data_IF_756344856060
#
_entry.id   IF_756344856060
#
_cell.length_a   1.000
_cell.length_b   1.000
_cell.length_c   1.000
_cell.angle_alpha   90.00
_cell.angle_beta   90.00
_cell.angle_gamma   90.00
#
_symmetry.space_group_name_H-M   'P 1'
#
loop_
_entity.id
_entity.type
_entity.pdbx_description
1 polymer ?
#
# COMPACT_ATOMS: atom_id res chain seq x y z
N UNK A 1 -7.17 5.18 -20.72
CA UNK A 1 -7.29 4.89 -19.34
C UNK A 1 -5.94 4.04 -19.01
N UNK A 2 -5.27 4.54 -17.79
CA UNK A 2 -4.40 3.56 -16.81
C UNK A 2 -3.08 3.63 -17.54
N UNK A 3 -2.84 4.31 -18.10
CA UNK A 3 -1.44 4.51 -19.38
C UNK A 3 -0.54 5.74 -19.30
N UNK A 4 -1.15 6.71 -18.50
CA UNK A 4 -0.37 7.82 -18.55
C UNK A 4 1.57 7.01 -18.02
N UNK A 5 2.37 7.37 -18.04
CA UNK A 5 4.11 7.64 -18.19
C UNK A 5 4.34 8.01 -17.06
N UNK A 6 4.64 7.57 -15.55
CA UNK A 6 4.89 8.30 -14.33
C UNK A 6 6.29 8.84 -14.49
N UNK A 7 6.69 10.11 -14.08
CA UNK A 7 7.65 10.81 -14.50
C UNK A 7 7.91 11.84 -13.80
N UNK A 8 9.13 12.78 -13.38
CA UNK A 8 8.98 14.41 -13.00
C UNK A 8 8.14 15.34 -13.06
N UNK A 9 7.53 15.19 -14.54
CA UNK A 9 6.93 16.45 -15.14
C UNK A 9 5.35 15.89 -14.23
N UNK A 10 5.03 14.60 -14.61
CA UNK A 10 3.65 13.73 -14.44
C UNK A 10 4.04 12.52 -13.18
N UNK A 11 4.11 13.34 -12.15
CA UNK A 11 4.26 12.14 -10.78
C UNK A 11 3.30 11.30 -10.47
N UNK A 12 3.48 10.19 -9.63
CA UNK A 12 2.35 9.30 -9.18
C UNK A 12 2.07 9.34 -7.82
N UNK A 13 1.10 9.30 -7.65
CA UNK A 13 0.48 9.48 -5.69
C UNK A 13 0.11 8.18 -5.58
N UNK A 14 1.00 7.57 -4.31
CA UNK A 14 0.00 6.70 -3.38
C UNK A 14 -0.07 7.41 -2.14
N UNK A 15 -1.24 6.88 -1.45
CA UNK A 15 -1.66 6.98 -0.35
C UNK A 15 -1.94 5.44 0.54
N UNK A 16 -1.10 5.40 1.44
CA UNK A 16 -1.55 4.48 2.43
C UNK A 16 -2.32 3.95 3.45
N UNK A 17 -3.35 3.36 3.41
CA UNK A 17 -4.60 4.29 4.87
C UNK A 17 -4.22 2.44 5.73
N UNK A 18 -3.68 2.75 6.86
CA UNK A 18 -3.05 2.18 7.81
C UNK A 18 -4.31 2.23 9.00
N UNK A 19 -4.84 1.01 9.51
CA UNK A 19 -5.39 0.48 10.53
C UNK A 19 -4.62 0.35 11.70
N UNK A 20 -5.03 1.29 12.72
CA UNK A 20 -4.44 1.04 13.97
C UNK A 20 -5.24 0.65 14.98
N UNK A 21 -6.17 -0.03 14.94
CA UNK A 21 -7.04 -0.54 15.56
C UNK A 21 -6.39 -1.89 16.67
N UNK A 22 -7.62 -1.33 17.62
CA UNK A 22 -7.34 -2.56 18.82
C UNK A 22 -6.59 -4.08 18.58
N UNK A 23 -7.29 -4.19 17.65
CA UNK A 23 -7.13 -5.68 16.70
C UNK A 23 -6.22 -5.78 16.35
N UNK A 24 -5.17 -4.94 15.54
CA UNK A 24 -3.88 -4.49 15.11
C UNK A 24 -3.13 -5.50 16.41
N UNK A 25 -3.32 -5.03 17.15
CA UNK A 25 -2.54 -5.85 18.68
C UNK A 25 -2.59 -7.45 18.54
N UNK A 26 -3.33 -8.04 17.90
CA UNK A 26 -4.14 -9.49 17.70
C UNK A 26 -2.37 -9.70 16.76
N UNK A 27 -1.78 -10.95 16.83
CA UNK A 27 -1.42 -12.16 16.20
C UNK A 27 -2.00 -12.30 14.60
N UNK A 28 -0.54 -12.48 13.68
CA UNK A 28 -0.84 -11.81 12.19
C UNK A 28 -0.82 -13.73 12.17
N UNK A 29 -2.07 -13.79 11.46
CA UNK A 29 -2.38 -15.46 10.90
C UNK A 29 -1.52 -16.20 10.58
N UNK A 30 -0.56 -15.88 9.66
CA UNK A 30 0.70 -16.46 9.06
C UNK A 30 1.70 -16.35 9.62
N UNK A 31 1.97 -15.78 11.48
CA UNK A 31 2.88 -15.76 12.48
C UNK A 31 2.15 -14.92 13.43
N UNK A 32 1.56 -16.68 14.58
CA UNK A 32 1.31 -16.40 15.82
C UNK A 32 2.27 -15.44 16.92
N UNK A 33 3.38 -15.53 16.64
CA UNK A 33 4.78 -14.74 17.17
C UNK A 33 4.63 -13.04 16.58
N UNK A 34 4.38 -12.47 15.88
CA UNK A 34 4.10 -11.47 14.88
C UNK A 34 2.83 -10.75 15.52
N UNK A 35 2.52 -9.50 15.89
CA UNK A 35 1.83 -8.81 16.21
C UNK A 35 1.39 -8.27 14.45
N UNK A 36 0.02 -8.18 14.32
CA UNK A 36 -0.50 -7.48 13.16
C UNK A 36 0.18 -5.93 12.86
N UNK A 37 0.42 -5.16 13.97
CA UNK A 37 0.38 -3.62 13.53
C UNK A 37 2.13 -3.52 13.08
N UNK A 38 2.56 -4.97 13.76
CA UNK A 38 4.21 -4.60 13.92
C UNK A 38 4.37 -5.29 12.12
N UNK A 39 3.43 -6.53 11.80
CA UNK A 39 3.51 -7.33 10.24
C UNK A 39 3.40 -6.06 9.54
N UNK A 40 2.49 -4.90 9.31
CA UNK A 40 1.90 -4.08 8.29
C UNK A 40 3.17 -3.08 8.70
N UNK A 41 3.56 -2.56 9.78
CA UNK A 41 3.98 -1.22 9.66
C UNK A 41 5.95 -1.68 9.21
N UNK A 42 6.35 -3.06 9.35
CA UNK A 42 7.36 -3.56 8.52
C UNK A 42 7.58 -3.77 7.05
N UNK A 43 5.92 -4.44 6.48
CA UNK A 43 5.47 -4.19 5.12
C UNK A 43 5.43 -2.85 4.89
N UNK A 44 5.25 -1.80 4.73
CA UNK A 44 4.92 -0.58 4.75
C UNK A 44 6.32 0.51 4.58
N UNK A 45 7.29 0.11 5.58
CA UNK A 45 8.52 0.63 5.59
C UNK A 45 9.58 -0.10 4.71
N UNK A 46 9.31 -1.78 4.28
CA UNK A 46 10.12 -2.01 3.15
C UNK A 46 9.11 -1.79 1.98
N UNK A 47 7.87 -1.53 1.89
CA UNK A 47 7.69 -1.10 0.53
C UNK A 47 7.85 0.49 0.60
N UNK A 48 7.86 1.45 1.32
CA UNK A 48 8.83 2.73 1.03
C UNK A 48 10.57 2.66 0.59
N UNK A 49 11.17 1.94 1.48
CA UNK A 49 12.35 1.50 1.30
C UNK A 49 12.61 1.31 -0.80
N UNK A 50 11.79 0.24 -1.10
CA UNK A 50 11.64 0.00 -2.93
C UNK A 50 11.05 0.55 -3.49
N UNK A 51 10.47 1.31 -3.05
CA UNK A 51 9.53 3.05 -3.61
C UNK A 51 11.31 3.99 -3.86
N UNK A 52 12.04 3.97 -2.27
CA UNK A 52 13.42 4.97 -2.95
C UNK A 52 14.15 4.40 -3.66
N UNK A 53 14.58 2.84 -3.75
CA UNK A 53 15.66 2.72 -4.18
C UNK A 53 15.59 2.34 -5.78
N UNK A 54 14.11 2.01 -6.30
CA UNK A 54 13.61 2.55 -7.64
C UNK A 54 13.61 3.43 -7.96
N UNK A 55 13.51 4.67 -7.20
CA UNK A 55 13.75 6.24 -7.64
C UNK A 55 14.85 6.50 -7.72
N UNK A 56 16.19 5.71 -6.93
CA UNK A 56 17.44 6.24 -6.81
C UNK A 56 18.32 5.90 -8.27
N UNK A 57 18.98 7.04 -8.58
CA UNK A 57 19.98 7.20 -9.96
C UNK A 57 21.38 7.29 -9.18
N UNK A 58 22.11 7.39 -10.21
CA UNK A 58 23.60 7.66 -10.07
C UNK A 58 23.72 9.19 -9.33
N UNK A 59 22.81 10.27 -9.81
CA UNK A 59 22.80 11.65 -9.54
C UNK A 59 21.51 11.90 -8.11
N UNK A 60 21.15 11.04 -8.12
CA UNK A 60 19.94 11.44 -6.90
C UNK A 60 18.62 10.34 -6.81
N UNK A 61 17.74 10.73 -5.85
CA UNK A 61 16.61 9.98 -5.84
C UNK A 61 15.77 11.42 -6.70
N UNK A 62 14.74 10.84 -7.71
CA UNK A 62 13.97 11.21 -8.62
C UNK A 62 12.72 11.14 -8.05
N UNK A 63 11.85 12.54 -8.09
CA UNK A 63 10.61 12.84 -8.04
C UNK A 63 9.68 12.07 -8.53
N UNK A 64 9.59 11.01 -8.90
CA UNK A 64 8.48 10.39 -9.59
C UNK A 64 7.19 10.10 -8.77
N UNK A 65 7.20 9.93 -7.28
CA UNK A 65 5.84 9.44 -6.56
C UNK A 65 6.14 10.71 -5.63
N UNK A 66 4.79 10.94 -5.17
CA UNK A 66 4.35 11.40 -4.16
C UNK A 66 4.12 10.69 -2.93
N UNK A 67 4.22 10.66 -2.00
CA UNK A 67 3.53 9.28 -1.18
C UNK A 67 2.78 9.80 0.22
N UNK A 68 1.93 9.49 0.75
CA UNK A 68 1.21 9.05 1.98
C UNK A 68 1.11 8.39 2.39
N UNK A 69 1.23 8.17 4.30
CA UNK A 69 1.23 7.24 5.06
C UNK A 69 -0.37 7.69 6.25
N UNK A 70 -1.21 7.26 6.19
CA UNK A 70 -2.30 8.14 6.83
C UNK A 70 -2.74 6.39 8.23
N UNK A 71 -2.77 6.90 9.12
CA UNK A 71 -3.40 5.65 10.07
C UNK A 71 -4.57 6.45 10.75
N UNK A 72 -4.97 5.34 10.73
CA UNK A 72 -6.24 5.67 11.35
C UNK A 72 -6.96 4.51 12.71
N UNK A 73 -7.21 5.25 13.86
CA UNK A 73 -7.79 4.61 14.99
C UNK A 73 -8.05 5.88 16.40
N UNK A 74 -9.09 5.32 16.93
CA UNK A 74 -9.81 6.64 17.85
C UNK A 74 -8.16 6.80 18.47
N UNK A 75 -8.16 8.81 19.31
CA UNK A 75 -9.08 9.52 18.46
C UNK A 75 -8.66 10.27 16.70
N UNK A 76 -7.54 9.73 15.99
CA UNK A 76 -7.17 10.17 15.49
C UNK A 76 -6.94 9.44 13.82
N UNK A 77 -7.32 10.20 12.75
CA UNK A 77 -7.38 10.07 11.55
C UNK A 77 -6.15 10.81 11.06
N UNK A 78 -4.40 10.55 10.78
CA UNK A 78 -3.44 11.40 10.71
C UNK A 78 -2.01 11.01 9.73
N UNK A 79 -1.45 11.18 9.44
CA UNK A 79 -0.14 11.11 9.09
C UNK A 79 0.63 10.27 9.96
N UNK A 80 0.99 8.91 9.69
CA UNK A 80 1.99 8.38 10.11
C UNK A 80 3.11 8.43 10.24
N UNK A 81 4.15 8.88 9.21
CA UNK A 81 5.28 9.84 9.47
C UNK A 81 5.24 10.31 10.57
N UNK A 82 6.75 9.73 11.04
CA UNK A 82 7.49 10.20 12.13
C UNK A 82 8.78 10.87 11.82
N UNK A 83 8.91 11.59 12.80
CA UNK A 83 10.46 12.24 12.21
C UNK A 83 10.37 13.48 12.17
N UNK A 84 11.14 13.92 10.90
CA UNK A 84 11.20 15.21 10.27
C UNK A 84 9.86 14.95 9.35
N UNK A 85 9.29 14.18 8.87
CA UNK A 85 7.91 13.90 8.21
C UNK A 85 6.57 13.53 8.83
N UNK A 86 6.38 13.84 10.29
CA UNK A 86 5.53 13.84 10.97
C UNK A 86 4.66 15.01 10.64
N UNK A 87 3.22 14.64 10.71
CA UNK A 87 2.19 15.32 10.22
C UNK A 87 2.11 15.85 8.89
N UNK A 88 2.95 15.33 7.72
CA UNK A 88 2.67 15.80 6.48
C UNK A 88 1.64 14.64 5.90
N UNK A 89 1.04 15.33 5.03
CA UNK A 89 0.06 14.56 4.35
C UNK A 89 0.39 13.80 3.21
N UNK A 90 1.04 14.14 2.25
CA UNK A 90 1.87 13.72 1.09
C UNK A 90 3.21 14.16 0.79
N UNK A 91 4.33 13.41 0.88
CA UNK A 91 5.72 13.86 0.74
C UNK A 91 6.68 13.35 -0.72
N UNK A 92 7.12 13.69 -0.93
CA UNK A 92 7.81 13.44 -2.36
C UNK A 92 9.02 12.17 -1.79
N UNK A 93 8.72 11.72 -3.05
CA UNK A 93 9.81 10.23 -2.58
C UNK A 93 11.29 10.75 -2.28
N UNK A 94 11.92 11.87 -2.81
CA UNK A 94 13.27 12.19 -2.28
C UNK A 94 13.47 12.53 -1.11
N UNK A 95 12.27 13.24 -0.29
CA UNK A 95 12.29 13.70 0.87
C UNK A 95 12.04 13.24 1.98
N UNK A 96 11.49 11.43 0.99
CA UNK A 96 11.30 10.21 2.35
C UNK A 96 12.21 9.36 2.52
N UNK A 97 13.23 9.06 1.24
CA UNK A 97 14.39 8.61 0.82
C UNK A 97 15.53 9.29 1.69
N UNK A 98 15.33 10.70 1.82
CA UNK A 98 16.86 10.97 2.75
C UNK A 98 15.97 11.47 4.32
N UNK A 99 15.03 11.20 4.69
CA UNK A 99 14.62 11.47 5.83
C UNK A 99 13.87 10.34 6.97
N UNK A 100 14.40 8.92 6.75
CA UNK A 100 14.13 7.63 7.77
C UNK A 100 14.46 8.50 9.16
N UNK A 101 13.18 8.18 10.05
CA UNK A 101 13.11 8.08 11.60
C UNK A 101 14.43 7.19 12.03
N UNK A 102 14.89 6.39 11.44
CA UNK A 102 15.85 5.81 11.66
C UNK A 102 16.18 4.67 10.96
N UNK A 103 17.23 4.55 10.67
CA UNK A 103 17.62 3.19 10.13
C UNK A 103 18.35 1.99 11.13
N UNK A 104 17.44 0.84 11.19
CA UNK A 104 18.16 -0.70 11.35
C UNK A 104 18.81 -1.60 11.09
N UNK A 105 19.80 -1.92 11.75
CA UNK A 105 20.36 -3.57 11.16
C UNK A 105 19.37 -3.86 11.68
N UNK A 106 19.39 -5.27 10.36
CA UNK A 106 18.63 -6.79 10.72
C UNK A 106 19.26 -7.86 10.09
N UNK A 107 19.20 -8.78 10.74
CA UNK A 107 20.06 -10.32 9.85
C UNK A 107 18.68 -10.96 9.16
N UNK A 108 19.32 -11.19 7.90
CA UNK A 108 18.41 -11.78 6.91
C UNK A 108 19.51 -12.85 6.35
N UNK A 109 18.39 -14.19 6.55
CA UNK A 109 19.36 -15.37 6.19
C UNK A 109 19.03 -14.97 4.70
N UNK A 110 19.65 -15.47 4.16
CA UNK A 110 20.23 -15.64 2.51
C UNK A 110 20.66 -17.10 2.22
N UNK A 111 19.71 -17.77 1.26
CA UNK A 111 20.36 -19.13 0.77
C UNK A 111 20.73 -18.90 -0.39
N UNK A 112 22.21 -19.44 -0.31
CA UNK A 112 22.95 -19.08 -1.95
C UNK A 112 22.78 -20.23 -2.59
N UNK A 113 22.69 -20.13 -3.98
CA UNK A 113 23.05 -21.03 -4.98
C UNK A 113 23.09 -22.49 -4.15
N UNK A 114 23.89 -22.79 -3.98
CA UNK A 114 24.72 -24.16 -3.12
C UNK A 114 23.78 -24.40 -1.95
N UNK A 115 22.64 -24.07 -1.35
CA UNK A 115 22.08 -24.03 -0.34
C UNK A 115 22.76 -24.10 1.14
N UNK A 116 23.85 -22.90 0.94
CA UNK A 116 24.25 -22.28 2.77
C UNK A 116 23.35 -21.41 2.62
N UNK A 117 23.29 -21.29 4.04
CA UNK A 117 22.48 -20.29 4.69
C UNK A 117 23.11 -19.41 5.18
N UNK A 118 23.98 -17.96 4.82
CA UNK A 118 24.49 -17.38 5.32
C UNK A 118 23.70 -16.00 5.86
N UNK A 119 24.18 -15.54 7.25
CA UNK A 119 23.47 -14.37 7.92
C UNK A 119 24.12 -13.20 7.50
N UNK A 120 23.17 -12.13 6.60
CA UNK A 120 23.89 -10.51 6.33
C UNK A 120 23.02 -9.71 7.32
N UNK A 121 23.91 -8.34 7.56
CA UNK A 121 23.00 -7.47 7.66
C UNK A 121 22.88 -6.68 6.68
N UNK A 122 21.15 -6.56 7.01
CA UNK A 122 20.69 -5.53 5.95
C UNK A 122 20.13 -4.04 6.60
N UNK A 123 20.83 -2.85 5.85
CA UNK A 123 20.04 -1.71 6.84
C UNK A 123 18.20 -1.90 6.33
N UNK A 124 17.77 -1.45 7.25
CA UNK A 124 16.07 -1.30 7.61
C UNK A 124 16.05 0.11 8.12
N UNK A 125 15.38 1.04 6.86
CA UNK A 125 14.87 1.87 7.26
C UNK A 125 13.54 2.28 7.64
N UNK A 126 13.33 3.08 8.71
CA UNK A 126 11.59 2.93 9.28
C UNK A 126 11.44 4.43 9.39
N UNK A 127 10.15 4.55 8.48
CA UNK A 127 9.43 5.98 8.48
C UNK A 127 8.24 5.86 9.60
N UNK A 128 7.68 5.08 9.76
CA UNK A 128 6.02 4.90 10.69
C UNK A 128 6.62 3.65 11.54
N UNK A 129 6.10 4.04 12.82
CA UNK A 129 5.80 2.91 13.64
C UNK A 129 4.90 1.85 13.75
N UNK A 130 4.67 0.51 14.56
CA UNK A 130 3.61 -0.10 14.55
C UNK A 130 2.91 0.67 15.62
N UNK A 131 1.61 0.72 15.38
CA UNK A 131 0.45 1.18 16.19
C UNK A 131 -0.68 0.45 16.42
N UNK A 132 -1.12 0.35 17.89
CA UNK A 132 -2.72 -0.41 17.89
C UNK A 132 -3.21 0.19 19.26
N UNK A 133 -4.30 1.20 18.58
CA UNK A 133 -4.96 1.77 19.27
C UNK A 133 -7.11 1.60 19.52
N UNK A 134 -7.43 2.15 20.27
CA UNK A 134 -9.05 1.72 20.08
C UNK A 134 -9.68 2.01 18.72
N UNK A 135 -10.55 1.36 18.34
CA UNK A 135 -11.29 2.06 17.26
C UNK A 135 -10.92 1.87 15.54
N UNK A 136 -11.61 2.09 15.06
CA UNK A 136 -11.31 1.47 13.06
C UNK A 136 -12.41 2.39 12.61
N UNK A 137 -11.62 3.73 12.44
CA UNK A 137 -12.68 4.69 11.89
C UNK A 137 -12.46 4.99 10.12
N UNK A 138 -13.06 3.89 9.53
CA UNK A 138 -12.60 3.21 8.24
C UNK A 138 -13.51 4.58 7.51
N UNK A 139 -14.49 4.93 7.81
CA UNK A 139 -15.47 5.69 6.76
C UNK A 139 -14.72 7.23 7.41
N UNK A 140 -13.81 7.76 8.50
CA UNK A 140 -13.17 8.90 8.27
C UNK A 140 -12.08 8.67 7.62
N UNK A 141 -11.45 7.90 7.81
CA UNK A 141 -10.03 7.26 6.93
C UNK A 141 -10.18 7.84 5.00
N UNK A 142 -11.32 6.74 4.65
CA UNK A 142 -11.73 7.35 3.40
C UNK A 142 -11.98 8.79 2.97
N UNK A 143 -12.90 9.48 3.73
CA UNK A 143 -12.93 10.86 4.21
C UNK A 143 -11.80 11.91 4.00
N UNK A 144 -10.89 11.36 4.15
CA UNK A 144 -9.35 12.05 4.67
C UNK A 144 -8.33 11.94 3.51
N UNK A 145 -8.80 10.76 2.66
CA UNK A 145 -8.24 9.86 1.62
C UNK A 145 -8.33 10.75 0.81
N UNK A 146 -9.69 11.13 0.44
CA UNK A 146 -10.66 11.97 -0.96
C UNK A 146 -10.15 13.32 -0.76
N UNK A 147 -10.23 13.92 0.89
CA UNK A 147 -9.76 14.63 0.37
C UNK A 147 -8.12 15.24 0.22
N UNK A 148 -7.08 14.77 0.81
CA UNK A 148 -5.76 14.76 0.06
C UNK A 148 -5.58 14.25 -1.75
N UNK A 149 -6.38 13.27 -1.24
CA UNK A 149 -6.42 12.72 -3.24
C UNK A 149 -7.02 14.10 -4.00
N UNK A 150 -8.20 14.42 -3.74
CA UNK A 150 -8.68 15.61 -4.49
C UNK A 150 -7.95 16.90 -4.69
N UNK A 151 -7.02 17.68 -3.72
CA UNK A 151 -6.37 18.64 -3.74
C UNK A 151 -5.11 18.22 -5.02
N UNK A 152 -4.55 16.78 -4.38
CA UNK A 152 -3.25 16.43 -5.38
C UNK A 152 -3.78 16.56 -6.96
N UNK A 153 -4.74 15.60 -7.37
CA UNK A 153 -5.47 15.59 -8.79
C UNK A 153 -5.62 17.17 -9.16
N UNK A 154 -6.12 17.87 -8.22
CA UNK A 154 -6.44 19.30 -8.82
C UNK A 154 -5.13 20.24 -9.60
N UNK A 155 -3.57 19.75 -9.08
CA UNK A 155 -2.71 20.12 -9.26
C UNK A 155 -1.82 18.85 -10.65
N UNK A 156 -2.35 17.60 -10.88
CA UNK A 156 -1.86 16.63 -11.50
C UNK A 156 -2.81 16.22 -12.38
N UNK A 157 -3.75 16.89 -12.77
CA UNK A 157 -4.92 16.45 -13.84
C UNK A 157 -4.32 15.17 -14.89
N UNK A 158 -3.27 15.80 -15.37
CA UNK A 158 -2.80 14.88 -16.68
C UNK A 158 -1.97 13.59 -16.37
N UNK A 159 -1.34 13.36 -14.68
CA UNK A 159 -0.64 11.98 -14.12
C UNK A 159 -1.48 10.88 -14.51
N UNK A 160 -1.44 9.85 -13.93
CA UNK A 160 -1.66 8.81 -13.52
C UNK A 160 -2.03 8.78 -11.84
N UNK A 161 -3.59 8.23 -12.14
CA UNK A 161 -4.53 8.01 -11.09
C UNK A 161 -3.90 7.95 -9.81
N UNK A 162 -4.28 8.30 -8.58
CA UNK A 162 -3.35 8.21 -7.43
C UNK A 162 -3.98 6.27 -7.34
N UNK A 163 -3.41 5.70 -6.61
CA UNK A 163 -3.24 4.54 -6.21
C UNK A 163 -3.35 4.52 -4.19
N UNK A 164 -4.22 4.09 -4.01
CA UNK A 164 -5.12 4.05 -2.73
C UNK A 164 -4.87 2.72 -2.21
N UNK A 165 -3.52 2.36 -1.16
CA UNK A 165 -3.77 1.12 -0.55
C UNK A 165 -4.27 0.69 0.94
N UNK A 166 -5.47 0.33 1.43
CA UNK A 166 -6.21 0.28 2.67
C UNK A 166 -5.48 -0.71 2.85
N UNK A 167 -5.03 -1.20 4.53
CA UNK A 167 -4.80 -2.13 5.09
C UNK A 167 -5.56 -2.09 6.48
N UNK A 168 -6.07 -3.23 6.42
CA UNK A 168 -7.37 -3.40 7.48
C UNK A 168 -7.13 -5.20 8.16
N UNK A 169 -7.98 -5.16 9.46
CA UNK A 169 -8.77 -6.43 9.15
C UNK A 169 -10.19 -6.40 9.74
N UNK A 170 -10.89 -5.48 9.18
CA UNK A 170 -12.17 -4.89 8.59
C UNK A 170 -13.31 -4.41 9.13
N UNK A 171 -13.04 -4.10 10.70
CA UNK A 171 -14.15 -3.80 11.66
C UNK A 171 -14.08 -2.34 11.86
N UNK A 172 -15.03 -1.83 11.03
CA UNK A 172 -15.65 -0.85 10.71
C UNK A 172 -16.32 0.23 11.50
N UNK A 173 -15.76 0.70 12.55
CA UNK A 173 -16.37 1.07 14.09
C UNK A 173 -17.57 2.44 13.90
N UNK A 174 -16.92 3.56 12.65
CA UNK A 174 -17.61 4.78 12.56
C UNK A 174 -18.96 4.76 11.31
N UNK A 175 -19.26 3.66 11.28
CA UNK A 175 -20.46 3.77 10.32
C UNK A 175 -20.62 2.30 8.78
N UNK A 176 -20.87 2.59 7.85
CA UNK A 176 -20.64 1.44 6.32
C UNK A 176 -19.85 2.79 5.90
N UNK A 177 -18.90 1.94 5.62
CA UNK A 177 -17.54 2.58 4.93
C UNK A 177 -18.04 2.53 3.23
N UNK A 178 -18.91 1.70 2.53
CA UNK A 178 -18.72 1.68 1.05
C UNK A 178 -19.39 3.08 0.48
N UNK A 179 -19.95 4.35 1.07
CA UNK A 179 -20.61 5.07 0.42
C UNK A 179 -18.89 6.00 0.12
N UNK A 180 -18.25 5.94 1.54
CA UNK A 180 -16.82 6.78 1.20
C UNK A 180 -15.99 6.12 0.23
N UNK A 181 -16.12 4.91 0.26
CA UNK A 181 -14.89 4.58 -0.52
C UNK A 181 -15.23 4.72 -1.90
N UNK A 182 -16.63 4.62 -2.48
CA UNK A 182 -16.94 4.65 -3.46
C UNK A 182 -17.20 6.24 -4.07
N UNK A 183 -17.46 7.42 -3.00
CA UNK A 183 -16.96 8.46 -3.17
C UNK A 183 -15.49 9.02 -3.69
N UNK A 184 -14.79 8.10 -3.06
CA UNK A 184 -13.07 8.17 -3.24
C UNK A 184 -13.04 7.67 -4.95
N UNK A 185 -13.19 6.47 -4.79
CA UNK A 185 -12.95 5.81 -6.27
C UNK A 185 -13.42 6.60 -7.63
N UNK A 186 -14.73 6.96 -7.70
CA UNK A 186 -15.05 8.32 -8.49
C UNK A 186 -13.97 10.01 -8.66
N UNK A 187 -13.00 9.92 -8.07
CA UNK A 187 -12.02 11.05 -8.47
C UNK A 187 -11.66 10.02 -9.20
N UNK A 188 -11.11 11.11 -10.55
CA UNK A 188 -10.56 10.83 -11.59
C UNK A 188 -9.17 11.91 -11.79
N UNK A 189 -7.93 11.63 -12.46
CA UNK A 189 -7.39 12.12 -13.56
C UNK A 189 -8.18 12.26 -14.97
N UNK A 190 -7.14 12.93 -15.91
CA UNK A 190 -7.58 12.29 -17.04
C UNK A 190 -7.64 11.19 -17.61
N UNK A 191 -6.34 10.30 -17.41
CA UNK A 191 -6.22 9.35 -17.22
C UNK A 191 -6.74 7.83 -16.44
N UNK A 192 -7.69 7.84 -15.73
CA UNK A 192 -8.47 7.61 -15.26
C UNK A 192 -8.98 7.82 -13.75
N UNK A 193 -9.85 6.82 -13.21
CA UNK A 193 -10.40 7.04 -11.70
C UNK A 193 -9.45 6.78 -10.64
N UNK A 194 -9.10 7.09 -9.68
CA UNK A 194 -8.64 6.59 -8.59
C UNK A 194 -8.52 5.10 -8.03
N UNK A 195 -7.51 4.44 -7.95
CA UNK A 195 -7.70 2.83 -7.79
C UNK A 195 -7.79 2.71 -6.08
N UNK A 196 -8.79 2.08 -5.54
CA UNK A 196 -8.63 1.87 -4.17
C UNK A 196 -8.15 0.07 -4.18
N UNK A 197 -7.11 -0.12 -3.54
CA UNK A 197 -7.20 -1.50 -3.06
C UNK A 197 -7.11 -1.71 -1.65
N UNK A 198 -7.68 -2.98 -1.37
CA UNK A 198 -7.78 -3.14 0.05
C UNK A 198 -7.01 -4.84 0.10
N UNK A 199 -6.56 -4.62 1.51
CA UNK A 199 -5.08 -5.88 2.15
C UNK A 199 -6.05 -5.95 3.45
N UNK A 200 -6.74 -7.42 3.34
CA UNK A 200 -7.55 -7.92 4.71
C UNK A 200 -6.32 -8.80 5.33
N UNK A 201 -6.29 -8.61 6.45
CA UNK A 201 -5.26 -9.08 7.50
C UNK A 201 -5.90 -9.98 8.44
N UNK A 202 -6.32 -11.16 8.38
CA UNK A 202 -6.71 -11.78 9.56
C UNK A 202 -5.61 -12.19 10.71
N UNK A 203 -6.29 -12.97 11.57
CA UNK A 203 -5.94 -13.93 12.54
C UNK A 203 -5.82 -15.21 12.11
N UNK A 204 -6.40 -15.67 10.75
CA UNK A 204 -6.91 -17.08 10.45
C UNK A 204 -5.51 -17.20 10.10
N UNK A 205 -5.12 -18.67 10.12
CA UNK A 205 -3.84 -19.44 9.15
C UNK A 205 -4.31 -19.59 7.85
N UNK A 206 -4.53 -18.87 6.98
CA UNK A 206 -5.10 -19.70 5.47
C UNK A 206 -3.96 -19.29 4.30
N UNK A 207 -4.25 -19.88 3.09
CA UNK A 207 -3.61 -19.67 2.26
C UNK A 207 -3.85 -17.82 1.74
N UNK A 208 -2.78 -17.63 1.14
CA UNK A 208 -3.28 -16.34 0.98
C UNK A 208 -3.78 -15.82 -0.15
N UNK A 209 -4.59 -14.73 -0.50
CA UNK A 209 -5.42 -14.82 -1.83
C UNK A 209 -5.24 -13.53 -2.34
N UNK A 210 -4.74 -13.42 -3.57
CA UNK A 210 -4.32 -11.89 -4.15
C UNK A 210 -4.76 -11.78 -5.65
N UNK A 211 -5.49 -10.77 -5.94
CA UNK A 211 -6.14 -10.97 -7.03
C UNK A 211 -7.42 -11.69 -7.51
N UNK A 212 -8.25 -11.78 -6.32
CA UNK A 212 -9.40 -13.00 -6.59
C UNK A 212 -10.28 -11.89 -7.77
N UNK A 213 -10.88 -12.84 -8.79
CA UNK A 213 -12.32 -12.51 -9.54
C UNK A 213 -13.27 -12.84 -8.65
N UNK A 214 -13.53 -13.17 -7.65
CA UNK A 214 -14.91 -13.18 -7.05
C UNK A 214 -14.54 -13.24 -5.30
N UNK A 215 -15.44 -12.62 -4.53
CA UNK A 215 -15.11 -12.79 -3.42
C UNK A 215 -14.79 -14.15 -2.62
N UNK A 216 -14.03 -13.77 -1.37
CA UNK A 216 -13.58 -15.36 -1.03
C UNK A 216 -14.03 -15.81 -0.73
N UNK A 217 -14.49 -17.31 -0.67
CA UNK A 217 -15.39 -18.17 0.27
C UNK A 217 -14.87 -18.15 1.50
N UNK A 218 -14.65 -17.51 2.32
CA UNK A 218 -14.59 -16.88 3.35
C UNK A 218 -15.15 -16.72 4.44
N UNK A 219 -15.28 -17.91 5.51
CA UNK A 219 -16.47 -17.09 6.84
C UNK A 219 -15.54 -15.84 7.63
N UNK A 220 -15.53 -14.76 6.85
CA UNK A 220 -15.49 -13.23 7.01
C UNK A 220 -16.49 -12.39 6.49
N UNK A 221 -17.02 -11.57 6.91
CA UNK A 221 -17.85 -10.67 6.66
C UNK A 221 -17.34 -9.67 6.04
N UNK A 222 -16.16 -9.18 6.78
CA UNK A 222 -15.48 -7.95 6.59
C UNK A 222 -14.18 -8.34 4.84
N UNK A 223 -13.69 -9.44 4.93
CA UNK A 223 -13.52 -10.08 3.35
C UNK A 223 -13.85 -9.50 2.21
N UNK A 224 -15.51 -9.75 2.19
CA UNK A 224 -16.49 -9.99 1.12
C UNK A 224 -16.76 -8.12 0.82
N UNK A 225 -17.03 -6.98 2.20
CA UNK A 225 -17.30 -6.03 2.12
C UNK A 225 -15.94 -5.39 1.01
N UNK A 226 -14.57 -5.55 2.26
CA UNK A 226 -13.21 -5.00 0.99
C UNK A 226 -13.14 -5.58 0.00
N UNK A 227 -13.66 -6.68 -0.82
CA UNK A 227 -13.50 -7.34 -1.84
C UNK A 227 -14.40 -6.26 -2.54
N UNK A 228 -15.50 -5.86 -2.31
CA UNK A 228 -16.44 -5.00 -3.11
C UNK A 228 -16.31 -3.94 -3.18
N UNK A 229 -15.59 -3.05 -2.66
CA UNK A 229 -14.90 -1.73 -2.87
C UNK A 229 -13.28 -2.00 -3.16
N UNK A 230 -12.71 -2.81 -3.41
CA UNK A 230 -11.54 -3.04 -4.53
C UNK A 230 -11.50 -2.44 -5.70
N UNK A 231 -10.99 -1.53 -6.10
CA UNK A 231 -10.85 -1.78 -7.97
C UNK A 231 -10.62 -2.96 -8.70
N UNK A 232 -11.34 -2.58 -9.96
CA UNK A 232 -10.99 -3.37 -11.03
C UNK A 232 -9.25 -3.59 -11.19
N UNK A 233 -8.43 -4.47 -11.39
CA UNK A 233 -6.96 -3.95 -11.91
C UNK A 233 -6.75 -3.67 -13.17
N UNK A 234 -6.33 -2.48 -13.73
CA UNK A 234 -5.60 -2.29 -14.81
C UNK A 234 -5.38 -3.24 -16.13
N UNK A 235 -5.50 -2.86 -16.91
CA UNK A 235 -5.11 -4.13 -18.09
C UNK A 235 -3.22 -4.16 -17.65
N UNK A 236 -2.65 -2.75 -18.04
CA UNK A 236 -1.32 -3.00 -17.28
C UNK A 236 -0.73 -3.87 -15.82
N UNK A 237 -1.50 -3.34 -15.58
CA UNK A 237 -1.45 -4.79 -13.55
C UNK A 237 -1.92 -5.90 -13.88
N UNK A 238 -2.71 -6.14 -14.69
CA UNK A 238 -3.38 -7.75 -15.01
C UNK A 238 -2.26 -8.05 -16.24
N UNK A 239 -1.45 -7.24 -16.89
CA UNK A 239 -0.58 -8.12 -17.99
C UNK A 239 0.70 -8.37 -16.84
N UNK A 240 0.91 -7.56 -15.90
CA UNK A 240 2.18 -7.44 -14.80
C UNK A 240 2.22 -8.53 -14.35
N UNK A 241 0.67 -9.17 -13.35
CA UNK A 241 0.67 -10.26 -12.85
C UNK A 241 0.48 -11.39 -13.47
N UNK A 242 0.17 -11.28 -14.47
CA UNK A 242 0.34 -12.50 -15.06
C UNK A 242 1.92 -12.68 -15.76
N UNK A 243 2.93 -12.04 -15.98
CA UNK A 243 4.16 -12.15 -16.35
C UNK A 243 4.69 -12.78 -14.81
N UNK A 244 4.55 -12.08 -13.84
CA UNK A 244 5.17 -12.58 -12.08
C UNK A 244 4.61 -14.01 -11.96
N UNK A 245 3.59 -14.58 -12.61
CA UNK A 245 3.03 -16.00 -12.43
C UNK A 245 1.58 -16.36 -11.88
N UNK A 246 0.87 -14.77 -11.39
CA UNK A 246 -0.15 -14.67 -10.96
C UNK A 246 -1.59 -15.19 -11.24
N UNK A 247 -2.31 -15.84 -11.41
CA UNK A 247 -3.80 -16.19 -12.12
C UNK A 247 -4.88 -14.95 -11.83
N UNK A 248 -4.57 -14.43 -12.91
CA UNK A 248 -5.70 -13.21 -13.32
C UNK A 248 -6.30 -13.16 -14.14
N UNK A 249 -7.62 -12.24 -14.34
CA UNK A 249 -8.64 -11.99 -15.52
C UNK A 249 -9.14 -10.83 -15.35
N UNK A 250 -10.07 -10.32 -16.43
CA UNK A 250 -10.72 -8.81 -16.43
C UNK A 250 -11.51 -8.60 -14.95
N UNK A 251 -11.80 -9.45 -14.27
CA UNK A 251 -12.69 -9.38 -12.87
C UNK A 251 -11.37 -9.12 -12.13
N UNK A 252 -10.69 -9.45 -11.54
CA UNK A 252 -9.30 -9.51 -10.54
C UNK A 252 -9.98 -8.18 -9.98
N UNK A 253 -9.48 -7.75 -8.85
CA UNK A 253 -9.70 -7.12 -8.47
C UNK A 253 -8.45 -6.77 -7.64
N UNK A 254 -7.73 -5.05 -7.05
CA UNK A 254 -6.59 -5.15 -6.22
C UNK A 254 -7.29 -5.64 -4.95
N UNK A 255 -7.65 -6.45 -3.99
CA UNK A 255 -7.64 -7.18 -3.15
C UNK A 255 -6.70 -7.82 -2.36
N UNK A 256 -6.51 -8.26 -1.86
CA UNK A 256 -5.51 -9.16 -1.29
C UNK A 256 -5.93 -10.07 0.46
N UNK A 257 -6.00 -11.02 0.48
CA UNK A 257 -6.44 -11.82 1.98
C UNK A 257 -5.11 -12.53 2.91
N UNK A 258 -4.75 -11.93 3.62
CA UNK A 258 -3.33 -12.33 4.67
C UNK A 258 -2.29 -12.56 3.53
N UNK A 259 -2.28 -11.90 2.59
CA UNK A 259 -1.61 -11.42 1.97
C UNK A 259 0.10 -10.68 2.10
N UNK A 260 1.28 -10.87 1.35
CA UNK A 260 2.22 -10.17 1.54
C UNK A 260 2.05 -9.10 0.96
N UNK A 261 2.13 -8.03 1.64
CA UNK A 261 1.71 -6.21 0.73
C UNK A 261 2.84 -6.01 -0.14
N UNK A 262 3.96 -6.58 -0.12
CA UNK A 262 4.69 -6.13 -1.40
C UNK A 262 4.66 -6.63 -2.16
N UNK A 263 3.94 -8.69 -2.10
CA UNK A 263 3.30 -8.88 -3.42
C UNK A 263 2.44 -8.52 -3.97
N UNK A 264 1.49 -7.44 -3.30
CA UNK A 264 0.17 -6.89 -3.62
C UNK A 264 0.54 -5.61 -4.57
N UNK A 265 1.70 -5.37 -4.30
CA UNK A 265 2.55 -4.25 -5.05
C UNK A 265 3.84 -3.60 -5.59
N UNK A 266 4.39 -4.97 -5.95
CA UNK A 266 5.38 -5.05 -6.64
C UNK A 266 5.16 -5.31 -8.60
N UNK A 267 3.81 -5.09 -8.62
CA UNK A 267 3.35 -4.70 -10.24
C UNK A 267 3.20 -3.38 -10.36
N UNK A 268 2.48 -2.61 -8.96
CA UNK A 268 3.34 -1.13 -9.80
C UNK A 268 4.71 -0.44 -9.81
N UNK A 269 5.09 -1.28 -10.87
CA UNK A 269 5.93 -0.75 -11.94
C UNK A 269 4.98 -0.23 -13.22
N UNK A 270 4.25 0.31 -12.83
CA UNK A 270 3.48 1.21 -13.92
C UNK A 270 4.49 2.88 -14.17
N UNK A 271 4.66 2.62 -15.31
CA UNK A 271 5.55 4.07 -15.91
C UNK A 271 7.14 4.05 -15.56
N UNK A 272 7.75 3.39 -14.76
CA UNK A 272 9.37 3.04 -15.04
C UNK A 272 9.62 1.85 -15.29
N UNK A 273 8.92 1.50 -16.89
CA UNK A 273 9.91 1.14 -17.85
C UNK A 273 10.94 2.15 -18.24
N UNK A 274 12.10 2.10 -17.60
CA UNK A 274 12.95 2.86 -17.84
C UNK A 274 13.84 2.07 -18.84
N UNK A 275 13.72 3.10 -19.99
CA UNK A 275 13.69 2.82 -21.59
C UNK A 275 14.55 1.96 -21.11
N UNK A 276 14.98 0.94 -22.55
CA UNK A 276 15.43 -0.18 -22.99
C UNK A 276 16.22 0.76 -23.78
N UNK A 277 17.26 1.84 -23.33
CA UNK A 277 18.36 2.42 -24.03
C UNK A 277 19.00 1.37 -24.52
N UNK A 278 18.78 1.08 -25.82
CA UNK A 278 20.09 0.37 -26.31
C UNK A 278 21.00 1.11 -26.45
#
# INVERSE_FOLDING_TARGET
MYNVEISRSNPGCFLFLIDQSGSMGDPFGGNPSLLKSHGVADAVNRLLSNLVIKCSKDDGIRNYFEVGVIGYGNPDVSSAFMGTLAGRELVKIEEIGNNPLRIEERLQQISSADGETVQKSVKFPVWIEPLARNGTPMCKAFETARSIVEKWIALNLNSYPPIIINITDGDATDGNPIPYARDLMRLNTNDGNVLLFNIHISTQHSVPIIYPDKAPTISDEYAALLFEISSLLPDTFITAALNDGYVVNQQSRGFGFNADLISLISFIDIGTRVGMLR
#
